data_IF_316588855239
#
_entry.id   IF_316588855239
#
_cell.length_a   1.000
_cell.length_b   1.000
_cell.length_c   1.000
_cell.angle_alpha   90.00
_cell.angle_beta   90.00
_cell.angle_gamma   90.00
#
_symmetry.space_group_name_H-M   'P 1'
#
loop_
_entity.id
_entity.type
_entity.pdbx_description
1 polymer ?
#
# COMPACT_ATOMS: atom_id res chain seq x y z
N UNK A 1 -14.46 18.85 -50.49
CA UNK A 1 -13.76 17.49 -50.00
C UNK A 1 -13.00 17.98 -48.71
N UNK A 2 -13.38 18.01 -47.40
CA UNK A 2 -12.66 18.24 -46.50
C UNK A 2 -12.14 17.01 -45.88
N UNK A 3 -10.73 16.78 -45.88
CA UNK A 3 -9.90 16.20 -45.15
C UNK A 3 -9.99 16.01 -43.63
N UNK A 4 -10.92 14.67 -43.56
CA UNK A 4 -10.80 13.71 -42.29
C UNK A 4 -8.61 13.49 -41.68
N UNK A 5 -8.43 14.42 -41.22
CA UNK A 5 -7.47 14.01 -40.56
C UNK A 5 -7.57 12.99 -39.17
N UNK A 6 -7.31 11.71 -39.76
CA UNK A 6 -7.66 10.54 -38.23
C UNK A 6 -6.75 11.06 -37.29
N UNK A 7 -6.61 11.69 -36.21
CA UNK A 7 -5.78 11.91 -35.24
C UNK A 7 -6.11 9.97 -34.60
N UNK A 8 -4.95 9.54 -35.05
CA UNK A 8 -4.17 8.50 -34.33
C UNK A 8 -3.45 8.82 -33.10
N UNK A 9 -4.40 9.07 -32.31
CA UNK A 9 -3.34 9.40 -31.08
C UNK A 9 -2.46 8.17 -30.83
N UNK A 10 -1.15 8.43 -30.57
CA UNK A 10 -0.05 7.57 -30.96
C UNK A 10 0.14 7.47 -29.03
N UNK A 11 -0.30 6.34 -29.25
CA UNK A 11 -0.22 5.39 -27.63
C UNK A 11 0.81 4.95 -26.87
N UNK A 12 1.54 6.12 -26.46
CA UNK A 12 3.09 6.22 -26.28
C UNK A 12 3.20 4.54 -25.44
N UNK A 13 4.24 4.77 -25.87
CA UNK A 13 4.81 2.82 -25.93
C UNK A 13 4.89 2.67 -24.16
N UNK A 14 4.87 1.44 -23.54
CA UNK A 14 4.42 1.18 -22.25
C UNK A 14 5.78 0.79 -21.93
N UNK A 15 6.49 1.94 -20.77
CA UNK A 15 7.50 2.05 -20.46
C UNK A 15 7.76 0.24 -19.54
N UNK A 16 9.47 -0.11 -19.78
CA UNK A 16 9.53 -1.01 -19.47
C UNK A 16 9.90 -0.78 -17.81
N UNK A 17 10.11 -1.93 -17.23
CA UNK A 17 10.23 -2.13 -15.62
C UNK A 17 11.51 -1.29 -15.21
N UNK A 18 12.92 -1.53 -15.57
CA UNK A 18 13.98 -0.47 -15.23
C UNK A 18 13.98 0.63 -15.59
N UNK A 19 12.86 1.11 -16.57
CA UNK A 19 12.37 2.67 -17.10
C UNK A 19 11.87 2.89 -15.97
N UNK A 20 10.73 2.46 -15.36
CA UNK A 20 10.22 3.15 -14.29
C UNK A 20 10.95 3.40 -12.92
N UNK A 21 11.52 2.02 -12.72
CA UNK A 21 12.75 1.81 -11.28
C UNK A 21 13.68 2.86 -11.50
N UNK A 22 14.11 3.20 -12.67
CA UNK A 22 15.13 4.20 -12.90
C UNK A 22 14.56 6.18 -12.59
N UNK A 23 13.26 6.12 -13.14
CA UNK A 23 12.34 7.41 -12.75
C UNK A 23 12.19 7.43 -10.97
N UNK A 24 11.57 5.84 -10.77
CA UNK A 24 12.00 6.49 -8.83
C UNK A 24 12.81 6.67 -8.39
N UNK A 25 13.97 5.93 -8.85
CA UNK A 25 15.52 6.50 -8.13
C UNK A 25 15.67 7.79 -8.43
N UNK A 26 15.74 8.56 -9.37
CA UNK A 26 15.60 9.73 -9.87
C UNK A 26 15.07 11.06 -9.00
N UNK A 27 14.09 10.24 -8.93
CA UNK A 27 13.03 11.30 -7.51
C UNK A 27 13.68 11.25 -6.10
N UNK A 28 14.28 10.05 -5.87
CA UNK A 28 14.88 10.03 -4.37
C UNK A 28 15.26 11.62 -3.97
N UNK A 29 15.77 12.16 -4.59
CA UNK A 29 17.00 13.27 -4.15
C UNK A 29 15.25 14.61 -4.11
N UNK A 30 14.65 14.88 -4.52
CA UNK A 30 13.44 15.72 -4.73
C UNK A 30 12.94 15.92 -3.51
N UNK A 31 12.26 14.16 -3.03
CA UNK A 31 11.00 13.78 -2.50
C UNK A 31 11.97 13.82 -0.74
N UNK A 32 13.22 13.28 -0.73
CA UNK A 32 14.14 13.73 0.48
C UNK A 32 13.65 15.46 0.87
N UNK A 33 14.23 16.36 -0.37
CA UNK A 33 13.91 17.42 -0.30
C UNK A 33 12.68 18.43 0.26
N UNK A 34 11.86 17.35 0.05
CA UNK A 34 10.41 17.84 0.01
C UNK A 34 9.61 17.27 1.49
N UNK A 35 10.18 16.34 2.24
CA UNK A 35 10.01 15.47 2.94
C UNK A 35 9.26 16.03 4.20
N UNK A 36 10.51 17.17 4.99
CA UNK A 36 9.89 18.09 6.14
C UNK A 36 8.49 18.93 5.81
N UNK A 37 8.50 19.61 4.58
CA UNK A 37 6.88 19.80 4.01
C UNK A 37 5.82 19.30 4.44
N UNK A 38 5.89 17.91 3.54
CA UNK A 38 5.16 16.80 3.64
C UNK A 38 4.71 16.41 4.95
N UNK A 39 5.46 16.12 5.92
CA UNK A 39 4.97 16.34 7.11
C UNK A 39 4.45 17.44 7.57
N UNK A 40 4.85 18.66 7.56
CA UNK A 40 4.13 19.69 8.13
C UNK A 40 3.05 20.11 7.99
N UNK A 41 2.49 19.47 6.50
CA UNK A 41 1.69 20.15 6.11
C UNK A 41 0.05 18.47 6.14
N UNK A 42 0.68 17.36 6.98
CA UNK A 42 0.04 16.35 6.97
C UNK A 42 -0.16 15.72 5.42
N UNK A 43 0.25 16.02 4.84
CA UNK A 43 -0.24 15.43 3.01
C UNK A 43 0.95 15.62 2.10
N UNK A 44 1.11 14.87 1.46
CA UNK A 44 1.80 14.70 -0.25
C UNK A 44 1.69 15.87 -0.66
N UNK A 45 2.28 16.93 -1.56
CA UNK A 45 2.03 18.11 -1.71
C UNK A 45 1.51 17.68 -3.23
N UNK A 46 0.57 17.88 -4.20
CA UNK A 46 0.28 17.24 -5.00
C UNK A 46 1.07 17.87 -6.14
N UNK A 47 1.81 18.50 -6.30
CA UNK A 47 3.43 18.54 -7.56
C UNK A 47 3.93 17.04 -7.34
N UNK A 48 3.76 16.51 -6.31
CA UNK A 48 4.51 15.56 -6.06
C UNK A 48 3.70 14.11 -6.54
N UNK A 49 1.99 14.09 -6.69
CA UNK A 49 1.55 13.00 -6.68
C UNK A 49 1.35 13.41 -8.66
N UNK A 50 1.20 14.72 -8.77
CA UNK A 50 1.36 14.60 -10.32
C UNK A 50 2.62 14.14 -11.21
N UNK A 51 3.43 14.75 -10.20
CA UNK A 51 5.25 14.15 -11.02
C UNK A 51 5.48 12.59 -10.63
N UNK A 52 4.57 12.05 -9.79
CA UNK A 52 4.55 10.16 -10.11
C UNK A 52 3.41 9.82 -10.57
N UNK A 53 2.56 10.57 -11.15
CA UNK A 53 1.31 10.32 -12.25
C UNK A 53 2.22 10.54 -13.97
N UNK A 54 2.54 11.48 -13.77
CA UNK A 54 3.30 11.88 -14.96
C UNK A 54 4.81 10.40 -15.15
N UNK A 55 5.42 10.23 -14.41
CA UNK A 55 6.21 8.87 -14.46
C UNK A 55 5.50 7.95 -14.94
N UNK A 56 4.03 7.74 -14.86
CA UNK A 56 3.54 6.52 -14.83
C UNK A 56 3.42 5.54 -13.71
N UNK A 57 3.70 5.49 -12.54
CA UNK A 57 3.54 5.34 -11.61
C UNK A 57 2.19 4.50 -10.80
N UNK A 58 1.30 5.17 -11.06
CA UNK A 58 -0.21 4.54 -10.95
C UNK A 58 -0.64 3.56 -11.58
N UNK A 59 0.19 3.46 -12.92
CA UNK A 59 -0.04 3.02 -14.08
C UNK A 59 -0.17 1.42 -14.36
N UNK A 60 1.20 1.08 -13.27
CA UNK A 60 1.86 -0.06 -13.42
C UNK A 60 1.13 -1.85 -13.17
N UNK A 61 -0.29 -1.42 -12.36
CA UNK A 61 -1.12 -2.43 -12.18
C UNK A 61 -2.81 -2.27 -12.28
N UNK A 62 -3.13 -0.89 -13.25
CA UNK A 62 -3.90 -0.89 -13.52
C UNK A 62 -3.80 -1.46 -15.36
N UNK A 63 -5.13 -2.12 -15.05
CA UNK A 63 -5.69 -2.53 -16.57
C UNK A 63 -5.00 -1.61 -17.91
N UNK A 64 -4.88 -2.75 -18.96
CA UNK A 64 -4.57 -2.07 -20.37
C UNK A 64 -5.50 -1.34 -20.95
N UNK A 65 -6.53 -1.83 -20.62
CA UNK A 65 -7.83 -0.93 -21.33
C UNK A 65 -7.84 0.56 -20.80
N UNK A 66 -7.42 0.43 -19.78
CA UNK A 66 -7.44 1.72 -19.43
C UNK A 66 -6.10 2.74 -19.33
N UNK A 67 -5.40 2.01 -20.08
CA UNK A 67 -3.81 2.70 -20.44
C UNK A 67 -2.89 2.01 -19.28
N UNK A 68 -3.15 1.48 -18.67
CA UNK A 68 -2.16 1.02 -17.50
C UNK A 68 -1.49 -0.32 -18.58
N UNK A 69 -0.37 -0.90 -17.45
CA UNK A 69 0.35 -1.67 -17.93
C UNK A 69 0.56 -3.09 -17.57
N UNK A 70 -0.54 -3.15 -16.50
CA UNK A 70 -0.66 -4.54 -16.10
C UNK A 70 0.67 -5.51 -16.01
N UNK A 71 1.44 -4.84 -15.18
CA UNK A 71 3.22 -5.31 -14.72
C UNK A 71 3.07 -6.51 -14.11
N UNK A 72 3.74 -7.32 -13.32
CA UNK A 72 4.61 -8.14 -12.30
C UNK A 72 4.28 -6.94 -11.39
N UNK A 73 3.28 -6.92 -10.06
CA UNK A 73 3.54 -6.44 -8.88
C UNK A 73 4.68 -6.00 -8.27
N UNK A 74 5.79 -7.14 -8.41
CA UNK A 74 7.34 -6.64 -7.50
C UNK A 74 7.56 -5.07 -8.69
N UNK A 75 7.35 -4.88 -9.82
CA UNK A 75 7.79 -3.40 -10.40
C UNK A 75 7.09 -2.36 -9.85
N UNK A 76 5.67 -2.45 -9.31
CA UNK A 76 4.95 -1.83 -8.23
C UNK A 76 6.04 -1.65 -6.82
N UNK A 77 6.44 -2.60 -6.27
CA UNK A 77 6.68 -2.71 -4.97
C UNK A 77 8.04 -2.16 -4.98
N UNK A 78 8.98 -2.55 -6.06
CA UNK A 78 10.40 -1.71 -6.25
C UNK A 78 10.06 -0.37 -6.35
N UNK A 79 9.36 0.31 -6.93
CA UNK A 79 8.99 1.56 -7.29
C UNK A 79 8.70 2.01 -5.28
N UNK A 80 7.66 1.52 -5.32
CA UNK A 80 7.61 1.87 -3.75
C UNK A 80 8.77 2.29 -2.69
N UNK A 81 9.57 1.14 -2.76
CA UNK A 81 10.36 1.19 -1.72
C UNK A 81 11.51 2.35 -1.83
N UNK A 82 12.11 2.77 -3.42
CA UNK A 82 12.55 4.27 -3.73
C UNK A 82 11.83 5.23 -3.61
N UNK A 83 10.53 5.03 -3.50
CA UNK A 83 10.04 6.26 -3.25
C UNK A 83 9.72 6.50 -1.74
N UNK A 84 9.83 5.59 -0.95
CA UNK A 84 9.86 5.52 0.46
C UNK A 84 11.06 5.73 1.12
N UNK A 85 12.11 5.68 0.49
CA UNK A 85 13.37 6.02 0.95
C UNK A 85 13.69 7.79 0.68
N UNK A 86 12.56 8.25 0.08
CA UNK A 86 12.93 9.28 0.01
C UNK A 86 12.54 9.93 0.67
N UNK A 87 11.01 9.41 1.09
CA UNK A 87 10.42 10.12 2.14
C UNK A 87 8.87 8.71 2.60
N UNK A 88 8.85 8.26 3.61
CA UNK A 88 8.43 6.86 3.49
C UNK A 88 6.92 7.57 3.89
N UNK A 89 6.15 8.42 4.16
CA UNK A 89 4.80 9.10 3.90
C UNK A 89 4.91 9.10 2.46
N UNK A 90 5.29 9.45 1.48
CA UNK A 90 5.10 9.33 -0.02
C UNK A 90 5.10 8.11 -0.31
N UNK A 91 6.18 7.09 0.37
CA UNK A 91 6.18 5.59 -0.31
C UNK A 91 4.94 4.65 0.27
N UNK A 92 4.18 5.30 1.43
CA UNK A 92 3.51 4.72 1.87
C UNK A 92 1.65 4.97 1.04
N UNK A 93 1.64 6.41 0.94
CA UNK A 93 0.72 6.82 0.29
C UNK A 93 0.20 6.27 -1.19
N UNK A 94 1.50 6.15 -1.86
CA UNK A 94 1.90 5.69 -3.22
C UNK A 94 1.94 3.95 -3.18
N UNK A 95 1.76 3.43 -1.83
CA UNK A 95 1.57 1.93 -1.86
C UNK A 95 -0.07 1.77 -1.56
N UNK A 96 -0.62 2.07 -0.74
CA UNK A 96 -2.21 2.41 -0.83
C UNK A 96 -2.67 2.87 -2.09
N UNK A 97 -2.68 4.34 -2.45
CA UNK A 97 -3.36 4.48 -3.80
C UNK A 97 -3.02 3.64 -5.38
N UNK A 98 -1.50 3.29 -5.20
CA UNK A 98 -1.39 2.74 -6.44
C UNK A 98 -1.41 0.86 -6.29
N UNK A 99 -1.86 0.44 -5.05
CA UNK A 99 -3.00 -0.85 -5.36
C UNK A 99 -4.08 -1.00 -5.78
N UNK A 100 -4.98 0.61 -5.22
CA UNK A 100 -6.37 0.29 -5.79
C UNK A 100 -6.38 0.21 -7.22
N UNK A 101 -5.49 0.78 -7.93
CA UNK A 101 -5.69 0.04 -9.70
C UNK A 101 -5.95 -1.44 -9.57
N UNK A 102 -4.98 -2.28 -9.29
CA UNK A 102 -5.27 -3.28 -9.09
C UNK A 102 -6.76 -4.14 -8.69
N UNK A 103 -7.07 -3.41 -6.96
CA UNK A 103 -8.54 -3.51 -6.79
C UNK A 103 -9.53 -3.50 -7.55
N UNK A 104 -9.60 -2.24 -8.00
CA UNK A 104 -10.60 -1.62 -8.88
C UNK A 104 -11.25 -2.50 -10.34
N UNK A 105 -9.99 -3.00 -10.55
CA UNK A 105 -9.85 -4.23 -11.89
C UNK A 105 -10.88 -5.18 -11.56
N UNK A 106 -11.01 -5.59 -10.52
CA UNK A 106 -11.48 -7.20 -9.70
C UNK A 106 -13.04 -6.57 -9.42
N UNK A 107 -13.66 -5.05 -9.93
CA UNK A 107 -14.96 -5.17 -10.12
C UNK A 107 -15.48 -5.26 -11.10
N UNK A 108 -17.23 -5.30 -10.92
CA UNK A 108 -17.52 -5.00 -12.14
C UNK A 108 -17.20 -4.21 -12.84
N UNK A 109 -17.36 -4.15 -14.24
CA UNK A 109 -17.06 -3.68 -15.62
C UNK A 109 -17.75 -2.29 -15.71
N UNK A 110 -19.14 -1.56 -15.34
CA UNK A 110 -19.31 -0.49 -14.94
C UNK A 110 -18.78 0.41 -13.97
N UNK A 111 -18.54 -0.31 -12.73
CA UNK A 111 -17.39 0.26 -11.78
C UNK A 111 -16.70 1.12 -12.32
N UNK A 112 -15.81 0.43 -13.21
CA UNK A 112 -14.36 0.17 -13.66
C UNK A 112 -14.75 1.90 -14.60
N UNK A 113 -15.66 1.30 -15.58
CA UNK A 113 -16.12 2.34 -16.48
C UNK A 113 -16.27 4.30 -15.64
N UNK A 114 -17.23 3.95 -14.71
CA UNK A 114 -17.22 5.34 -14.22
C UNK A 114 -16.25 6.28 -13.02
N UNK A 115 -15.21 5.03 -13.06
CA UNK A 115 -13.55 5.96 -12.75
C UNK A 115 -13.19 6.42 -13.75
N UNK A 116 -12.67 5.20 -14.41
CA UNK A 116 -11.82 5.82 -15.63
C UNK A 116 -12.07 6.17 -16.96
N UNK A 117 -13.19 5.58 -17.18
CA UNK A 117 -13.77 6.12 -18.75
C UNK A 117 -13.64 7.29 -19.15
N UNK A 118 -13.64 8.61 -18.23
CA UNK A 118 -13.51 9.95 -18.60
C UNK A 118 -11.82 10.50 -18.26
N UNK A 119 -11.47 9.97 -17.06
CA UNK A 119 -9.97 10.53 -16.73
C UNK A 119 -9.65 8.94 -16.15
N UNK A 120 -8.86 8.08 -17.14
CA UNK A 120 -8.19 7.08 -16.77
C UNK A 120 -6.57 7.18 -15.38
N UNK A 121 -6.43 8.24 -15.46
CA UNK A 121 -5.69 8.79 -14.37
C UNK A 121 -5.80 8.93 -12.46
N UNK A 122 -7.41 8.98 -12.82
CA UNK A 122 -8.27 9.24 -11.65
C UNK A 122 -7.74 7.98 -10.51
N UNK A 123 -7.30 8.92 -9.38
CA UNK A 123 -7.28 7.76 -7.90
C UNK A 123 -8.07 7.57 -7.00
N UNK A 124 -8.06 6.56 -6.34
CA UNK A 124 -9.11 6.13 -5.72
C UNK A 124 -8.12 5.79 -3.92
N UNK A 125 -8.87 6.49 -3.22
CA UNK A 125 -8.38 5.94 -1.62
C UNK A 125 -9.45 5.01 -0.80
N UNK A 126 -9.09 4.35 0.15
CA UNK A 126 -9.78 3.35 1.16
C UNK A 126 -9.74 3.21 2.62
N UNK A 127 -10.27 2.91 3.05
CA UNK A 127 -10.59 2.56 4.19
C UNK A 127 -11.34 1.50 4.54
N UNK A 128 -10.71 0.10 4.66
CA UNK A 128 -11.54 -1.29 4.74
C UNK A 128 -12.11 -1.26 6.24
N UNK A 129 -11.98 -0.64 7.09
CA UNK A 129 -13.00 -0.50 8.41
C UNK A 129 -14.14 -1.11 8.28
N UNK A 130 -14.97 -2.29 9.21
CA UNK A 130 -16.05 -2.75 8.49
C UNK A 130 -17.12 -2.09 9.71
N UNK A 131 -17.06 -0.68 9.90
CA UNK A 131 -18.01 -0.09 10.86
C UNK A 131 -19.15 0.85 9.82
N UNK A 132 -19.17 0.30 8.56
CA UNK A 132 -20.25 0.91 7.44
C UNK A 132 -21.71 0.70 8.44
N UNK A 133 -22.69 0.92 8.50
CA UNK A 133 -24.20 0.66 8.74
C UNK A 133 -24.81 0.82 7.07
N UNK A 134 -24.72 -0.56 6.86
CA UNK A 134 -25.86 -1.06 5.50
C UNK A 134 -27.33 -1.15 5.79
N UNK A 135 -27.82 -0.57 4.71
CA UNK A 135 -29.72 -1.10 4.61
C UNK A 135 -29.48 -1.70 2.91
N UNK A 136 -30.06 -2.40 2.65
CA UNK A 136 -30.19 -3.52 1.89
C UNK A 136 -31.81 -2.73 0.90
N UNK A 137 -30.97 -1.79 -0.23
CA UNK A 137 -32.47 -1.63 -1.15
C UNK A 137 -32.70 -2.01 -2.18
N UNK A 138 -33.69 -1.42 -3.06
CA UNK A 138 -33.89 -2.03 -4.03
C UNK A 138 -32.45 -1.48 -5.18
N UNK A 139 -32.06 -2.70 -5.65
CA UNK A 139 -30.91 -2.02 -7.15
C UNK A 139 -29.41 -1.50 -6.38
N UNK A 140 -29.43 -1.96 -4.87
CA UNK A 140 -27.84 -1.86 -4.30
C UNK A 140 -28.43 -1.81 -2.87
N UNK A 141 -27.50 -0.76 -2.01
CA UNK A 141 -27.63 -0.15 -0.60
C UNK A 141 -27.26 0.65 -0.27
N UNK A 142 -28.25 1.04 1.07
CA UNK A 142 -27.62 2.82 0.97
C UNK A 142 -26.82 2.73 2.83
N UNK A 143 -25.64 3.08 2.64
CA UNK A 143 -24.09 3.15 2.98
C UNK A 143 -24.22 4.43 4.17
N UNK A 144 -23.90 4.63 5.28
CA UNK A 144 -23.44 5.51 6.51
C UNK A 144 -22.16 5.00 7.45
N UNK A 145 -21.82 6.22 7.90
CA UNK A 145 -20.97 5.86 9.03
C UNK A 145 -19.69 6.95 8.67
N UNK A 146 -18.55 6.58 9.74
CA UNK A 146 -17.45 7.35 9.64
C UNK A 146 -16.02 6.27 9.95
N UNK A 147 -15.15 6.60 8.99
CA UNK A 147 -14.44 5.30 8.57
C UNK A 147 -12.88 6.53 8.54
N UNK A 148 -12.02 6.07 9.50
CA UNK A 148 -10.48 6.51 9.64
C UNK A 148 -9.54 6.23 8.87
N UNK A 149 -8.76 6.72 8.39
CA UNK A 149 -7.19 6.21 8.15
C UNK A 149 -7.20 6.26 7.20
N UNK A 150 -7.90 7.35 5.75
CA UNK A 150 -8.09 7.09 4.65
C UNK A 150 -7.05 7.69 3.76
N UNK A 151 -5.94 6.74 3.39
CA UNK A 151 -5.28 7.48 3.26
C UNK A 151 -4.91 8.27 1.88
N UNK A 152 -4.74 9.23 1.77
CA UNK A 152 -4.19 9.94 0.51
C UNK A 152 -5.63 10.78 -0.13
N UNK A 153 -6.99 10.78 0.81
CA UNK A 153 -7.86 11.16 0.57
C UNK A 153 -8.21 12.49 -0.21
N UNK A 154 -7.05 13.17 -0.21
CA UNK A 154 -7.48 14.95 -0.82
C UNK A 154 -6.74 14.77 -1.69
N UNK A 155 -6.41 13.86 -2.68
CA UNK A 155 -5.82 13.03 -3.98
C UNK A 155 -6.49 12.69 -4.95
N UNK A 156 -8.14 12.37 -4.14
CA UNK A 156 -8.42 11.48 -4.70
C UNK A 156 -10.11 11.77 -5.19
N UNK A 157 -10.32 11.23 -6.29
CA UNK A 157 -12.10 11.70 -7.15
C UNK A 157 -13.37 10.73 -5.98
N UNK A 158 -12.72 9.33 -5.74
CA UNK A 158 -13.28 8.18 -5.51
C UNK A 158 -12.60 7.55 -3.87
N UNK A 159 -13.89 6.76 -3.35
CA UNK A 159 -13.17 5.90 -2.41
C UNK A 159 -13.75 4.88 -1.71
N UNK A 160 -13.05 3.53 -1.84
CA UNK A 160 -13.34 2.61 -0.99
C UNK A 160 -13.39 2.21 0.49
N UNK A 161 -14.90 1.84 0.71
CA UNK A 161 -15.04 2.12 2.08
C UNK A 161 -15.61 0.65 2.73
N UNK A 162 -15.20 -0.33 3.93
CA UNK A 162 -15.48 -1.45 4.59
C UNK A 162 -16.83 -1.39 4.99
N UNK A 163 -17.53 -2.31 4.86
CA UNK A 163 -18.53 -2.39 5.65
C UNK A 163 -19.75 -4.20 5.64
N UNK A 164 -20.16 -4.88 6.42
CA UNK A 164 -20.51 -5.59 6.73
C UNK A 164 -22.18 -5.62 6.85
N UNK A 165 -22.77 -6.58 5.71
CA UNK A 165 -23.81 -6.92 5.41
C UNK A 165 -24.87 -8.57 6.27
N UNK A 166 -25.38 -7.90 7.27
CA UNK A 166 -25.72 -9.01 8.12
C UNK A 166 -27.09 -9.70 7.69
N UNK A 167 -27.04 -11.28 7.57
CA UNK A 167 -28.27 -11.77 7.19
C UNK A 167 -29.45 -11.29 8.35
N UNK A 168 -30.96 -11.53 8.35
CA UNK A 168 -31.82 -10.94 8.73
C UNK A 168 -31.67 -11.39 10.34
N UNK A 169 -31.95 -10.39 11.30
CA UNK A 169 -31.84 -11.05 12.29
C UNK A 169 -30.91 -10.47 12.81
N UNK A 170 -30.03 -9.42 11.90
CA UNK A 170 -28.96 -8.31 12.47
C UNK A 170 -27.65 -9.71 12.94
N UNK A 171 -26.57 -9.07 13.71
CA UNK A 171 -25.52 -9.26 14.26
C UNK A 171 -25.09 -10.88 15.21
N UNK A 172 -25.04 -11.82 14.92
CA UNK A 172 -25.49 -13.24 15.62
C UNK A 172 -25.91 -14.22 14.69
N UNK A 173 -27.32 -13.72 13.79
CA UNK A 173 -27.98 -14.75 12.55
C UNK A 173 -27.21 -15.46 12.09
N UNK A 174 -25.91 -15.10 11.36
CA UNK A 174 -24.73 -15.84 10.39
C UNK A 174 -23.89 -15.10 10.40
N UNK A 175 -22.79 -15.56 9.09
CA UNK A 175 -22.15 -15.08 8.80
C UNK A 175 -22.41 -13.92 8.57
N UNK A 176 -21.72 -12.70 8.19
CA UNK A 176 -21.83 -11.19 7.48
C UNK A 176 -20.89 -11.52 6.23
N UNK A 177 -21.62 -11.11 5.05
CA UNK A 177 -21.02 -10.64 3.54
C UNK A 177 -20.48 -9.31 4.11
N UNK A 178 -18.86 -9.72 4.11
CA UNK A 178 -17.81 -8.62 4.54
C UNK A 178 -17.75 -7.70 2.77
N UNK A 179 -18.42 -6.11 2.57
CA UNK A 179 -17.90 -5.78 1.29
C UNK A 179 -17.24 -4.52 1.23
N UNK A 180 -16.48 -4.17 0.07
CA UNK A 180 -15.64 -3.06 -0.29
C UNK A 180 -16.82 -2.05 -0.80
N UNK A 181 -17.29 -1.09 -0.58
CA UNK A 181 -18.24 0.04 -1.07
C UNK A 181 -17.33 1.14 -2.26
N UNK A 182 -17.87 1.28 -3.25
CA UNK A 182 -17.05 2.54 -3.88
C UNK A 182 -18.03 3.74 -4.40
N UNK A 183 -17.83 4.63 -3.65
CA UNK A 183 -18.03 5.92 -3.80
C UNK A 183 -17.83 7.08 -4.31
N UNK A 184 -18.14 8.12 -5.13
CA UNK A 184 -17.47 9.64 -5.72
C UNK A 184 -17.42 10.45 -4.61
N UNK A 185 -16.92 11.33 -4.84
CA UNK A 185 -16.27 12.45 -3.97
C UNK A 185 -17.69 13.20 -3.64
N UNK A 186 -18.32 13.45 -4.31
CA UNK A 186 -19.82 13.59 -4.16
C UNK A 186 -20.26 13.37 -2.64
N UNK A 187 -20.17 12.18 -2.77
CA UNK A 187 -20.99 11.19 -2.09
C UNK A 187 -20.70 10.93 -0.46
N UNK A 188 -19.13 11.68 0.45
CA UNK A 188 -18.62 11.86 1.00
C UNK A 188 -17.61 12.89 2.05
N UNK A 189 -17.78 12.81 2.96
CA UNK A 189 -16.80 14.29 3.52
C UNK A 189 -15.50 13.97 3.86
N UNK A 190 -15.11 14.36 3.83
CA UNK A 190 -13.08 14.12 4.28
C UNK A 190 -13.31 15.13 4.83
N UNK A 191 -12.50 14.75 6.63
CA UNK A 191 -12.51 15.43 7.97
C UNK A 191 -11.06 15.53 8.02
N UNK A 192 -11.27 17.33 7.81
CA UNK A 192 -9.32 17.92 8.05
C UNK A 192 -9.12 17.90 9.73
N UNK A 193 -7.91 17.72 9.24
CA UNK A 193 -7.17 18.05 11.43
C UNK A 193 -7.47 16.37 11.73
N UNK A 194 -8.25 15.52 10.96
CA UNK A 194 -7.85 13.77 12.09
C UNK A 194 -6.95 12.95 11.98
N UNK A 195 -5.85 13.59 11.10
CA UNK A 195 -4.83 12.97 10.84
C UNK A 195 -3.79 13.42 11.85
N UNK A 196 -3.60 13.18 13.32
CA UNK A 196 -2.43 13.59 14.23
C UNK A 196 -1.70 12.20 14.82
N UNK A 197 -0.84 12.28 14.45
CA UNK A 197 0.06 11.32 14.56
C UNK A 197 1.49 11.25 14.67
N UNK A 198 2.22 10.69 15.30
CA UNK A 198 3.93 10.73 15.40
C UNK A 198 4.59 10.34 14.78
N UNK A 199 4.26 9.59 13.33
CA UNK A 199 4.84 9.17 12.26
C UNK A 199 3.82 8.57 11.23
N UNK A 200 4.71 8.85 9.73
CA UNK A 200 3.66 8.95 8.93
C UNK A 200 2.54 9.65 8.73
N UNK A 201 3.15 10.90 9.10
CA UNK A 201 2.32 12.45 9.31
C UNK A 201 1.68 12.93 8.17
N UNK A 202 2.75 12.50 6.90
CA UNK A 202 2.19 12.94 5.58
C UNK A 202 1.37 12.70 4.85
N UNK A 203 0.95 11.14 5.19
CA UNK A 203 0.45 10.36 4.04
C UNK A 203 -1.30 10.95 4.11
N UNK A 204 -1.67 12.22 4.88
CA UNK A 204 -3.26 12.54 5.16
C UNK A 204 -3.88 11.71 5.13
N UNK A 205 -4.26 10.49 5.96
CA UNK A 205 -5.00 9.77 6.25
C UNK A 205 -6.17 9.78 7.29
N UNK A 206 -6.87 10.89 6.54
CA UNK A 206 -8.06 11.87 7.31
C UNK A 206 -9.50 10.86 7.30
N UNK A 207 -10.67 11.29 8.03
CA UNK A 207 -11.79 10.04 8.39
C UNK A 207 -12.58 11.45 6.98
N UNK A 208 -13.47 9.89 7.05
CA UNK A 208 -14.15 9.74 5.99
C UNK A 208 -16.00 9.78 6.47
N UNK A 209 -16.86 10.63 5.96
CA UNK A 209 -17.95 10.61 6.93
C UNK A 209 -19.29 10.46 5.50
N UNK A 210 -19.93 9.49 5.49
CA UNK A 210 -20.99 9.03 4.33
C UNK A 210 -22.20 9.27 5.42
N UNK A 211 -23.03 10.05 4.90
CA UNK A 211 -24.63 10.01 5.19
C UNK A 211 -25.37 9.80 4.36
N UNK A 212 -26.09 8.05 4.46
CA UNK A 212 -27.41 7.62 3.47
C UNK A 212 -26.94 7.75 1.83
N UNK A 213 -25.57 7.59 1.52
CA UNK A 213 -25.45 7.26 0.30
C UNK A 213 -25.87 6.10 -0.32
N UNK A 214 -26.54 6.16 -1.34
CA UNK A 214 -27.24 4.97 -2.26
C UNK A 214 -25.87 4.41 -3.44
N UNK A 215 -25.46 3.29 -2.83
CA UNK A 215 -24.47 2.65 -3.50
C UNK A 215 -25.39 1.11 -4.62
N UNK A 216 -24.68 1.65 -5.74
CA UNK A 216 -25.44 0.12 -6.74
C UNK A 216 -24.42 -0.59 -6.22
N UNK A 217 -25.26 -1.93 -6.51
CA UNK A 217 -24.51 -3.11 -6.05
C UNK A 217 -23.16 -3.77 -7.30
N UNK A 218 -23.15 -3.38 -8.28
CA UNK A 218 -21.88 -2.95 -9.23
C UNK A 218 -20.69 -2.45 -8.95
N UNK A 219 -20.76 -1.67 -8.10
CA UNK A 219 -20.08 -0.64 -7.50
C UNK A 219 -19.66 -1.32 -6.06
N UNK A 220 -19.97 -2.57 -5.77
CA UNK A 220 -19.27 -3.59 -4.44
C UNK A 220 -18.61 -4.77 -5.15
N UNK A 221 -17.62 -5.05 -4.40
CA UNK A 221 -16.99 -5.98 -4.31
C UNK A 221 -16.81 -6.56 -2.82
N UNK A 222 -17.28 -7.86 -3.15
CA UNK A 222 -17.24 -8.88 -1.86
C UNK A 222 -15.88 -9.78 -1.72
N UNK A 223 -15.50 -9.68 -0.61
CA UNK A 223 -14.49 -10.10 0.27
C UNK A 223 -14.22 -11.55 -0.10
N UNK A 224 -15.45 -12.23 -0.04
CA UNK A 224 -15.54 -14.03 -0.70
C UNK A 224 -14.63 -14.02 -1.86
N UNK A 225 -15.34 -13.45 -2.98
CA UNK A 225 -14.86 -13.22 -4.18
C UNK A 225 -13.65 -12.74 -4.83
N UNK A 226 -12.64 -11.75 -3.29
CA UNK A 226 -11.56 -11.88 -3.63
C UNK A 226 -10.60 -13.10 -3.07
N UNK A 227 -11.54 -13.26 -1.98
CA UNK A 227 -10.84 -14.72 -1.31
C UNK A 227 -10.52 -15.93 -2.93
N UNK A 228 -11.71 -16.31 -2.99
CA UNK A 228 -11.65 -17.63 -4.14
C UNK A 228 -10.81 -16.62 -5.75
N UNK A 229 -10.64 -15.76 -5.82
CA UNK A 229 -10.40 -15.12 -7.01
C UNK A 229 -11.23 -15.49 -7.90
N UNK A 230 -12.61 -15.21 -7.55
CA UNK A 230 -13.72 -15.22 -8.39
C UNK A 230 -14.67 -13.93 -8.61
N UNK A 231 -13.15 -12.92 -9.49
CA UNK A 231 -13.66 -11.49 -9.05
C UNK A 231 -14.72 -10.92 -10.18
N UNK A 232 -16.04 -9.92 -9.69
CA UNK A 232 -16.84 -9.28 -11.33
C UNK A 232 -16.12 -9.37 -12.17
N UNK A 233 -14.59 -8.07 -12.50
CA UNK A 233 -13.67 -7.56 -13.06
C UNK A 233 -12.77 -8.90 -14.26
N UNK A 234 -12.99 -9.84 -13.81
CA UNK A 234 -12.19 -10.56 -14.44
C UNK A 234 -13.14 -11.41 -15.83
N UNK A 235 -14.83 -10.58 -15.88
CA UNK A 235 -14.66 -11.36 -17.34
C UNK A 235 -14.43 -10.08 -18.39
N UNK A 236 -13.32 -9.41 -18.16
CA UNK A 236 -13.15 -7.85 -18.59
C UNK A 236 -11.45 -7.44 -18.57
N UNK A 237 -10.93 -8.31 -17.58
CA UNK A 237 -9.58 -8.06 -17.02
C UNK A 237 -9.11 -10.02 -16.61
N UNK A 238 -8.53 -10.58 -18.26
CA UNK A 238 -8.66 -11.37 -18.08
C UNK A 238 -6.61 -12.04 -17.66
N UNK A 239 -6.21 -11.22 -17.41
CA UNK A 239 -4.49 -11.23 -17.52
C UNK A 239 -4.59 -12.16 -16.18
N UNK A 240 -2.86 -12.74 -16.01
CA UNK A 240 -2.72 -13.53 -14.96
C UNK A 240 -2.18 -12.27 -14.05
N UNK A 241 -2.48 -11.10 -13.64
CA UNK A 241 -2.59 -10.38 -12.67
C UNK A 241 -3.70 -10.41 -12.00
N UNK A 242 -4.34 -10.33 -12.65
CA UNK A 242 -6.08 -10.18 -12.21
C UNK A 242 -6.49 -11.42 -11.52
N UNK A 243 -6.10 -12.25 -11.51
CA UNK A 243 -5.88 -13.85 -10.60
C UNK A 243 -5.21 -13.69 -9.87
N UNK A 244 -4.08 -12.91 -9.12
CA UNK A 244 -3.74 -13.49 -7.58
C UNK A 244 -4.82 -12.73 -7.21
N UNK A 245 -4.63 -12.83 -5.70
CA UNK A 245 -5.22 -12.58 -4.57
C UNK A 245 -5.04 -11.11 -4.06
N UNK A 246 -6.52 -10.39 -3.94
CA UNK A 246 -6.36 -8.85 -3.48
C UNK A 246 -5.15 -9.01 -2.36
N UNK A 247 -5.46 -9.71 -1.02
CA UNK A 247 -4.92 -9.93 -0.15
C UNK A 247 -3.67 -9.85 -0.25
N UNK A 248 -2.96 -10.75 -1.15
CA UNK A 248 -1.76 -10.61 -1.05
C UNK A 248 -0.35 -9.59 -1.77
N UNK A 249 -1.61 -8.74 -2.62
CA UNK A 249 -1.49 -7.44 -2.78
C UNK A 249 -1.58 -6.18 -1.88
N UNK A 250 -2.19 -6.19 -1.51
CA UNK A 250 -2.57 -4.93 -0.50
C UNK A 250 -1.76 -5.17 0.94
N UNK A 251 -1.56 -6.51 1.69
CA UNK A 251 -0.49 -6.83 2.64
C UNK A 251 0.89 -6.41 2.68
N UNK A 252 1.27 -6.81 1.07
CA UNK A 252 2.39 -6.56 0.87
C UNK A 252 2.55 -4.66 0.16
N UNK A 253 2.28 -4.00 0.00
CA UNK A 253 1.84 -3.06 -0.66
C UNK A 253 2.26 -1.93 0.75
N UNK A 254 1.53 -2.33 2.19
CA UNK A 254 1.26 -1.38 2.94
C UNK A 254 2.79 -2.23 4.23
N UNK A 255 3.20 -2.80 3.72
CA UNK A 255 4.63 -3.40 4.03
C UNK A 255 5.76 -2.49 3.55
N UNK A 256 5.77 -3.00 2.35
CA UNK A 256 6.92 -2.36 1.53
C UNK A 256 7.11 -1.40 1.87
N UNK A 257 6.87 0.17 1.99
CA UNK A 257 7.09 1.63 2.45
C UNK A 257 8.27 1.29 3.59
N UNK A 258 8.54 0.10 4.40
CA UNK A 258 9.19 0.32 5.10
C UNK A 258 10.75 -0.45 4.63
N UNK A 259 10.88 -0.74 3.81
CA UNK A 259 12.27 -1.06 3.26
C UNK A 259 12.68 0.18 3.05
N UNK A 260 12.17 0.86 2.35
CA UNK A 260 12.56 2.50 2.11
C UNK A 260 12.76 3.40 3.45
N UNK A 261 12.05 3.12 4.43
CA UNK A 261 12.26 3.42 5.42
C UNK A 261 13.49 3.61 6.20
N UNK A 262 13.76 1.98 6.49
CA UNK A 262 15.01 1.34 7.12
C UNK A 262 16.08 1.74 6.49
N UNK A 263 16.25 1.57 4.76
CA UNK A 263 17.35 1.90 3.85
C UNK A 263 17.67 3.77 4.30
N UNK A 264 16.33 4.37 4.53
CA UNK A 264 16.62 5.89 4.92
C UNK A 264 17.68 5.68 6.50
N UNK A 265 16.98 5.46 7.42
CA UNK A 265 17.92 5.38 8.81
C UNK A 265 19.06 4.74 8.61
N UNK A 266 19.16 3.31 7.84
CA UNK A 266 20.63 3.31 7.43
C UNK A 266 21.74 4.25 7.25
N UNK A 267 21.44 5.06 6.10
CA UNK A 267 21.62 5.46 5.45
C UNK A 267 22.09 7.36 6.37
N UNK A 268 21.39 7.56 7.43
CA UNK A 268 21.27 8.07 7.95
C UNK A 268 22.12 8.36 9.38
N UNK A 269 22.42 6.91 9.57
CA UNK A 269 23.21 6.77 10.86
C UNK A 269 24.60 6.84 10.14
N UNK A 270 24.68 5.91 8.99
CA UNK A 270 25.92 6.04 8.61
C UNK A 270 26.81 7.75 8.44
N UNK A 271 25.70 8.68 7.68
CA UNK A 271 26.01 9.86 7.45
C UNK A 271 26.63 10.40 9.30
N UNK A 272 25.60 10.23 10.22
CA UNK A 272 26.23 10.65 11.91
C UNK A 272 27.31 9.67 12.77
N UNK A 273 27.46 8.70 11.80
CA UNK A 273 28.74 8.44 12.20
C UNK A 273 29.99 9.06 11.65
N UNK A 274 29.93 9.03 10.61
CA UNK A 274 31.49 9.71 9.89
C UNK A 274 32.27 11.10 10.47
N UNK A 275 30.84 12.28 11.18
CA UNK A 275 31.28 12.94 12.11
C UNK A 275 31.40 12.88 13.37
N UNK A 276 30.51 12.26 14.23
CA UNK A 276 30.59 12.15 15.38
C UNK A 276 31.53 11.71 16.35
N UNK A 277 31.74 12.28 17.34
CA UNK A 277 33.03 11.79 18.45
C UNK A 277 32.16 11.59 20.29
N UNK A 278 31.52 10.38 20.53
CA UNK A 278 30.93 10.33 21.70
C UNK A 278 31.97 11.29 23.20
N UNK A 279 30.80 12.07 23.44
CA UNK A 279 31.14 12.85 24.57
C UNK A 279 31.47 12.33 26.19
N UNK A 280 30.99 11.22 25.79
CA UNK A 280 31.11 10.39 26.83
C UNK A 280 32.66 9.76 27.04
N UNK A 281 32.89 9.14 25.79
CA UNK A 281 34.56 8.24 25.83
C UNK A 281 35.16 8.91 24.99
N UNK A 282 34.90 10.14 24.90
CA UNK A 282 36.10 10.98 23.57
C UNK A 282 36.35 10.25 22.25
N UNK A 283 35.62 8.27 22.10
CA UNK A 283 35.79 8.04 20.72
C UNK A 283 35.09 8.61 19.83
N UNK A 284 35.21 7.94 18.68
CA UNK A 284 35.25 8.47 16.93
C UNK A 284 34.19 7.41 17.01
N UNK A 285 32.62 7.60 16.68
CA UNK A 285 31.64 6.80 16.08
C UNK A 285 31.94 5.91 14.92
N UNK A 286 32.77 6.32 13.83
CA UNK A 286 32.94 5.52 12.87
C UNK A 286 34.08 4.28 13.58
N UNK A 287 34.26 4.16 14.37
CA UNK A 287 35.46 3.15 14.93
C UNK A 287 34.34 2.44 15.57
N UNK A 288 33.04 2.65 15.86
CA UNK A 288 32.24 1.99 17.04
C UNK A 288 32.49 0.59 16.41
N UNK A 289 32.71 -0.68 16.89
CA UNK A 289 32.14 -2.40 16.12
C UNK A 289 31.08 -2.37 16.83
N UNK A 290 30.25 -2.01 17.68
CA UNK A 290 28.53 -2.51 18.02
C UNK A 290 27.93 -1.65 17.03
N UNK A 291 27.87 -0.38 16.61
CA UNK A 291 27.49 0.52 14.88
C UNK A 291 27.57 -0.63 14.01
N UNK A 292 29.06 -0.78 13.75
CA UNK A 292 29.39 -1.96 12.43
C UNK A 292 28.31 -2.68 12.88
N UNK A 293 28.27 -3.44 13.64
CA UNK A 293 27.27 -4.59 13.08
C UNK A 293 26.24 -4.73 13.44
N UNK A 294 25.20 -3.46 14.30
CA UNK A 294 24.13 -3.06 13.84
C UNK A 294 23.67 -2.98 12.36
N UNK A 295 24.48 -1.89 11.95
CA UNK A 295 24.49 -1.82 10.94
C UNK A 295 24.43 -2.17 9.52
N UNK A 296 25.44 -3.26 9.42
CA UNK A 296 25.61 -4.74 8.62
C UNK A 296 24.51 -5.71 8.77
N UNK A 297 24.12 -5.75 10.07
CA UNK A 297 22.57 -6.83 10.70
C UNK A 297 21.72 -5.96 9.54
N UNK A 298 21.35 -4.68 9.77
CA UNK A 298 20.21 -4.54 9.14
C UNK A 298 20.67 -4.49 7.81
N UNK A 299 21.45 -3.97 7.18
CA UNK A 299 21.79 -4.09 5.72
C UNK A 299 21.66 -5.44 4.81
N UNK A 300 22.13 -6.49 5.65
CA UNK A 300 22.01 -7.86 5.28
C UNK A 300 20.61 -8.52 5.32
N UNK A 301 19.80 -8.25 6.28
CA UNK A 301 18.63 -7.97 6.69
C UNK A 301 17.34 -7.90 5.56
N UNK A 302 18.06 -6.35 5.07
CA UNK A 302 17.01 -5.80 4.59
C UNK A 302 17.14 -6.16 3.08
N UNK A 303 18.18 -6.60 2.36
CA UNK A 303 18.26 -7.31 1.36
C UNK A 303 17.96 -8.87 1.13
N UNK A 304 17.47 -9.37 2.47
CA UNK A 304 17.65 -10.97 2.44
C UNK A 304 16.05 -11.19 2.34
N UNK A 305 15.17 -10.61 3.40
CA UNK A 305 13.50 -9.67 3.15
C UNK A 305 13.54 -9.65 1.92
N UNK A 306 14.39 -8.31 1.23
CA UNK A 306 13.37 -8.18 -0.18
C UNK A 306 13.27 -9.02 -1.38
N UNK A 307 14.63 -9.76 -1.38
CA UNK A 307 14.99 -11.18 -2.04
C UNK A 307 13.66 -12.31 -1.83
N UNK A 308 13.43 -12.34 -0.42
CA UNK A 308 12.55 -13.28 -0.31
C UNK A 308 11.47 -12.99 -0.75
N UNK A 309 10.74 -11.75 -0.44
CA UNK A 309 9.71 -11.34 -0.86
C UNK A 309 9.16 -11.02 -2.09
N UNK A 310 10.48 -10.59 -3.22
CA UNK A 310 10.26 -10.59 -4.63
C UNK A 310 9.83 -12.00 -5.67
N UNK A 311 10.56 -13.31 -4.88
CA UNK A 311 10.87 -14.64 -4.98
C UNK A 311 9.11 -14.92 -4.83
N UNK A 312 8.49 -14.91 -3.64
CA UNK A 312 6.79 -15.10 -3.36
C UNK A 312 5.94 -14.41 -4.45
N UNK A 313 6.16 -13.47 -4.73
CA UNK A 313 5.90 -12.81 -6.20
C UNK A 313 5.72 -13.46 -7.42
N UNK A 314 7.23 -13.53 -7.26
CA UNK A 314 7.62 -14.45 -8.35
C UNK A 314 6.37 -15.63 -8.80
N UNK A 315 6.49 -16.16 -7.90
CA UNK A 315 6.06 -17.56 -7.53
C UNK A 315 4.43 -17.36 -7.52
N UNK A 316 3.89 -16.72 -7.21
CA UNK A 316 2.48 -16.15 -7.16
C UNK A 316 1.91 -16.05 -8.80
N UNK A 317 2.85 -14.94 -9.64
CA UNK A 317 2.35 -14.73 -10.92
C UNK A 317 3.18 -15.98 -11.54
N UNK A 318 3.69 -16.83 -11.46
CA UNK A 318 3.72 -17.93 -12.37
C UNK A 318 2.68 -18.83 -12.34
N UNK A 319 2.35 -19.40 -10.76
CA UNK A 319 1.02 -19.58 -10.92
C UNK A 319 -0.13 -19.78 -11.74
N UNK A 320 -0.32 -18.21 -11.23
CA UNK A 320 -1.36 -17.49 -12.19
C UNK A 320 -1.45 -17.07 -13.64
N UNK A 321 0.09 -17.41 -14.01
CA UNK A 321 0.28 -17.78 -15.58
C UNK A 321 -0.55 -18.84 -16.30
N UNK A 322 0.03 -19.90 -14.73
CA UNK A 322 -0.02 -21.49 -15.61
C UNK A 322 -1.72 -21.91 -15.57
N UNK A 323 -2.37 -20.84 -14.86
CA UNK A 323 -3.72 -20.79 -14.78
C UNK A 323 -4.34 -21.99 -13.59
N UNK A 324 -3.25 -21.97 -12.54
CA UNK A 324 -3.67 -22.96 -11.44
C UNK A 324 -4.48 -22.49 -10.69
N UNK A 325 -4.71 -22.85 -9.77
CA UNK A 325 -5.41 -21.77 -7.96
C UNK A 325 -4.19 -21.83 -7.20
N UNK A 326 -3.89 -20.48 -6.51
CA UNK A 326 -2.93 -20.76 -5.83
C UNK A 326 -3.02 -20.93 -4.31
N UNK A 327 -1.86 -22.17 -4.10
CA UNK A 327 -2.69 -23.00 -2.75
C UNK A 327 -2.33 -22.22 -1.40
N UNK A 328 -3.25 -22.84 -0.70
CA UNK A 328 -3.43 -21.93 0.89
C UNK A 328 -2.63 -21.24 1.54
N UNK A 329 -1.56 -22.83 1.69
CA UNK A 329 -0.81 -22.64 2.42
C UNK A 329 0.46 -21.87 1.57
N UNK A 330 0.84 -21.42 0.61
CA UNK A 330 1.53 -21.01 0.05
C UNK A 330 0.87 -18.99 0.15
N UNK A 331 -0.31 -18.61 0.37
CA UNK A 331 -1.09 -17.65 0.48
C UNK A 331 -0.90 -17.70 1.93
N UNK A 332 -0.97 -17.84 3.06
CA UNK A 332 -0.95 -18.10 4.25
C UNK A 332 0.53 -17.94 4.39
N UNK A 333 1.44 -18.51 4.24
CA UNK A 333 3.02 -17.81 4.22
C UNK A 333 3.05 -17.03 3.76
N UNK A 334 2.93 -16.64 2.17
CA UNK A 334 3.25 -15.23 2.26
C UNK A 334 2.71 -14.10 2.61
N UNK A 335 1.24 -14.07 2.98
CA UNK A 335 1.11 -12.89 3.73
C UNK A 335 2.02 -13.08 5.06
N UNK A 336 1.75 -13.95 5.57
CA UNK A 336 2.86 -14.03 7.12
C UNK A 336 4.07 -13.42 6.78
N UNK A 337 4.57 -13.70 5.71
CA UNK A 337 6.51 -13.32 5.50
C UNK A 337 6.17 -11.57 5.08
N UNK A 338 5.00 -11.19 4.64
CA UNK A 338 5.01 -9.78 4.41
C UNK A 338 4.42 -9.21 5.61
N UNK A 339 3.82 -9.74 6.25
CA UNK A 339 3.12 -9.37 7.50
C UNK A 339 3.99 -9.14 8.63
N UNK A 340 5.54 -10.03 8.57
CA UNK A 340 6.36 -9.66 9.50
C UNK A 340 7.59 -8.63 9.28
N UNK A 341 7.79 -7.83 7.92
CA UNK A 341 8.57 -7.36 7.79
C UNK A 341 8.49 -6.00 8.17
N UNK A 342 7.82 -4.79 8.83
CA UNK A 342 7.50 -3.94 9.69
C UNK A 342 8.12 -3.62 10.81
N UNK A 343 7.48 -4.82 11.30
CA UNK A 343 8.47 -5.41 12.48
C UNK A 343 9.61 -6.05 12.91
N UNK A 344 10.28 -6.46 11.68
CA UNK A 344 11.53 -6.84 11.66
C UNK A 344 12.42 -5.52 11.49
N UNK A 345 12.17 -4.88 10.48
CA UNK A 345 13.06 -3.79 10.01
C UNK A 345 12.78 -2.44 11.21
N UNK A 346 11.81 -2.59 11.79
CA UNK A 346 11.54 -1.81 13.40
C UNK A 346 12.52 -1.53 14.29
N UNK A 347 12.81 -2.71 14.47
CA UNK A 347 13.94 -3.49 15.48
C UNK A 347 15.62 -3.38 15.24
N UNK A 348 15.14 -3.76 13.88
CA UNK A 348 16.89 -3.20 13.20
C UNK A 348 17.13 -1.95 13.52
N UNK A 349 15.89 -0.70 13.24
CA UNK A 349 16.42 0.57 13.53
C UNK A 349 16.26 0.75 15.24
N UNK A 350 15.88 0.04 15.90
CA UNK A 350 15.75 0.64 17.35
C UNK A 350 17.38 0.50 17.85
N UNK A 351 17.77 -0.98 17.38
CA UNK A 351 19.27 -1.42 17.62
C UNK A 351 19.84 -0.23 17.42
N UNK A 352 19.99 0.32 16.18
CA UNK A 352 20.73 1.78 15.37
C UNK A 352 20.74 2.87 16.41
N UNK A 353 19.69 3.13 16.69
CA UNK A 353 19.09 3.93 17.20
C UNK A 353 19.44 4.54 18.89
N UNK A 354 19.43 3.11 19.63
CA UNK A 354 20.17 2.96 20.41
C UNK A 354 21.48 2.97 20.91
N UNK A 355 21.97 2.84 20.12
CA UNK A 355 23.96 2.91 19.72
C UNK A 355 24.10 3.72 19.51
N UNK A 356 23.24 4.79 18.61
CA UNK A 356 23.20 6.79 18.25
C UNK A 356 23.35 7.39 19.53
N UNK A 357 22.33 6.68 20.68
CA UNK A 357 22.21 7.30 22.15
C UNK A 357 21.58 9.01 21.95
N UNK A 358 21.51 9.45 22.76
CA UNK A 358 20.80 10.84 22.96
C UNK A 358 20.73 11.60 21.71
N UNK A 359 21.34 11.95 20.95
CA UNK A 359 21.35 12.84 19.95
C UNK A 359 20.37 12.17 18.74
N UNK A 360 20.39 11.18 18.76
CA UNK A 360 19.30 10.29 17.43
C UNK A 360 18.06 10.98 18.12
N UNK A 361 17.41 11.05 19.24
CA UNK A 361 16.02 11.44 19.30
C UNK A 361 15.72 12.95 18.97
N UNK A 362 16.31 13.69 18.87
CA UNK A 362 16.47 14.74 18.27
C UNK A 362 15.35 15.11 16.69
N UNK A 363 14.49 15.80 16.86
CA UNK A 363 13.58 16.15 15.92
C UNK A 363 14.32 16.86 14.95
N UNK A 364 15.52 17.48 14.98
CA UNK A 364 16.72 17.62 13.74
C UNK A 364 17.47 16.36 12.76
N UNK A 365 17.59 15.58 13.96
CA UNK A 365 18.34 14.30 13.81
C UNK A 365 17.48 13.42 12.28
N UNK A 366 18.70 13.27 11.18
CA UNK A 366 18.13 12.55 10.01
C UNK A 366 17.34 11.17 10.28
N UNK A 367 17.79 10.34 11.15
CA UNK A 367 17.00 9.26 11.47
C UNK A 367 16.08 9.09 12.45
N UNK A 368 15.58 10.22 12.93
CA UNK A 368 14.41 9.93 14.11
C UNK A 368 12.83 10.09 13.18
N UNK A 369 12.67 11.01 11.94
CA UNK A 369 11.40 10.24 11.22
C UNK A 369 11.71 8.92 10.30
N UNK A 370 12.52 8.56 9.42
CA UNK A 370 12.35 7.25 9.46
C UNK A 370 12.02 6.38 10.56
N UNK A 371 12.43 6.24 11.93
CA UNK A 371 12.66 5.49 12.93
C UNK A 371 11.03 5.65 13.41
N UNK A 372 10.28 6.82 13.31
CA UNK A 372 8.49 7.49 13.90
C UNK A 372 7.66 6.76 12.87
N UNK A 373 8.39 6.57 11.41
CA UNK A 373 7.60 6.09 10.12
C UNK A 373 7.87 4.81 10.80
N UNK A 374 8.59 3.90 10.52
CA UNK A 374 8.41 2.33 10.65
C UNK A 374 7.38 1.97 11.96
N UNK A 375 7.38 2.66 12.96
CA UNK A 375 6.86 2.53 14.52
C UNK A 375 5.06 2.71 14.36
N UNK A 376 5.48 3.61 13.25
CA UNK A 376 3.59 3.85 13.46
C UNK A 376 3.32 2.94 12.17
N UNK A 377 4.27 2.52 10.90
CA UNK A 377 3.78 1.93 10.09
C UNK A 377 3.40 0.35 10.39
N UNK A 378 4.42 -0.49 11.71
CA UNK A 378 3.88 -1.25 12.55
C UNK A 378 3.12 -1.11 13.26
N UNK A 379 1.95 -0.61 13.26
CA UNK A 379 0.36 -0.46 14.29
C UNK A 379 -0.87 -0.52 13.10
N UNK A 380 -0.43 -0.51 12.36
CA UNK A 380 -1.21 -0.88 10.58
C UNK A 380 -1.50 -2.71 10.71
N UNK A 381 -2.72 -3.05 11.05
CA UNK A 381 -3.84 -4.82 11.33
C UNK A 381 -3.20 -5.26 10.57
N UNK A 382 -2.65 -5.02 9.31
CA UNK A 382 -2.16 -6.18 7.87
C UNK A 382 -0.23 -5.97 8.11
N UNK A 383 0.08 -5.66 9.08
CA UNK A 383 1.76 -5.67 9.48
C UNK A 383 1.83 -6.22 10.94
N UNK A 384 0.69 -7.16 11.85
CA UNK A 384 0.96 -7.96 12.99
C UNK A 384 0.26 -9.04 12.31
N UNK A 385 2.00 -9.68 12.64
CA UNK A 385 1.80 -11.32 12.27
C UNK A 385 1.14 -11.95 12.75
N UNK A 386 0.43 -11.85 14.18
CA UNK A 386 -0.31 -12.88 15.18
C UNK A 386 -1.49 -12.92 14.31
N UNK A 387 -1.97 -12.11 13.17
CA UNK A 387 -3.41 -12.34 12.52
C UNK A 387 -3.42 -13.47 11.89
N UNK A 388 -1.67 -13.71 11.42
CA UNK A 388 -1.65 -14.51 10.12
C UNK A 388 -1.14 -16.16 10.81
N UNK A 389 -0.65 -15.77 11.79
CA UNK A 389 -0.43 -17.36 12.69
C UNK A 389 -1.23 -18.44 12.56
N UNK A 390 -2.61 -18.47 12.84
CA UNK A 390 -3.67 -19.38 13.02
C UNK A 390 -3.77 -19.94 11.08
N UNK A 391 -3.83 -19.41 10.48
CA UNK A 391 -3.79 -19.45 8.89
C UNK A 391 -2.55 -20.53 8.74
N UNK A 392 -0.85 -19.89 9.08
CA UNK A 392 -0.01 -20.84 8.78
C UNK A 392 0.33 -21.87 9.18
N UNK A 393 -0.28 -22.13 10.44
CA UNK A 393 -0.31 -23.23 11.50
C UNK A 393 -1.33 -24.08 11.46
N UNK A 394 -2.46 -23.57 10.74
CA UNK A 394 -3.38 -24.90 10.28
C UNK A 394 -3.13 -25.43 9.14
N UNK A 395 -2.77 -24.36 8.21
CA UNK A 395 -2.55 -25.07 6.59
C UNK A 395 -1.51 -26.66 6.83
N UNK A 396 -0.32 -26.17 7.69
CA UNK A 396 0.62 -27.27 7.84
C UNK A 396 0.28 -28.13 8.67
N UNK A 397 -1.16 -28.14 9.50
CA UNK A 397 -1.64 -29.47 9.66
C UNK A 397 -2.88 -29.60 8.72
N UNK A 398 -3.11 -29.18 7.57
CA UNK A 398 -3.97 -29.43 6.49
C UNK A 398 -5.17 -29.25 6.88
N UNK A 399 -5.69 -28.42 7.63
CA UNK A 399 -6.88 -27.25 7.87
C UNK A 399 -6.67 -26.32 6.63
N UNK A 400 -8.26 -25.64 6.58
CA UNK A 400 -8.33 -24.90 5.74
C UNK A 400 -8.58 -23.34 6.60
N UNK A 401 -8.03 -22.19 6.24
CA UNK A 401 -7.79 -21.03 6.61
C UNK A 401 -9.38 -20.53 6.88
N UNK A 402 -9.70 -20.02 8.28
CA UNK A 402 -11.17 -19.68 9.12
C UNK A 402 -11.26 -18.26 7.75
N UNK A 403 -10.27 -17.71 7.58
CA UNK A 403 -10.62 -16.25 7.33
C UNK A 403 -9.88 -15.84 5.75
N UNK A 404 -10.66 -15.11 5.49
CA UNK A 404 -10.61 -14.60 3.89
C UNK A 404 -9.58 -13.68 3.05
N UNK A 405 -8.59 -12.80 3.85
CA UNK A 405 -8.20 -11.97 3.58
C UNK A 405 -6.62 -12.26 3.72
N UNK A 406 -6.43 -13.66 3.01
CA UNK A 406 -4.98 -14.60 2.28
C UNK A 406 -4.80 -14.57 0.90
#
# INVERSE_FOLDING_TARGET
MASVISIKSRMAAIPTADELVARARAMIPTLKARAKACIAARNVPAETIAEMQAAGFFRIVQPKRYGGYEMNPNVFFEVQKLIAEGCMSTGWLYGVLGCHPYELALFHDRAQQEVWGEDPSMLVSSTYQPVGQVEVVDGGFTLSGRWGFSTGSLHCGWVLLGALIWPEGGPGSGPPDMRTFLLPRSDYQIVEGTWETFGLQGTGSLDIIVDKAFVPEYRTHKASDGFLCQNPGQEVNDGPLFSLPWAQVFVRSVSTAAFGGARAAVNAAMAIMKDRVSSNTGKASKADPMLHAAIAAAHSQIIEMEQNLRLTFDDLMAIAESDQPIPMDKRALYAYQSSMVVRRLARLVDDIVQLLGGRAIYMSSEIIQPWLDLHAARAHVANDPANRTPDVVGTMMGEQPAFTFL
#
